data_IF_502248563758
#
_entry.id   IF_502248563758
#
_cell.length_a   1.000
_cell.length_b   1.000
_cell.length_c   1.000
_cell.angle_alpha   90.00
_cell.angle_beta   90.00
_cell.angle_gamma   90.00
#
_symmetry.space_group_name_H-M   'P 1'
#
loop_
_entity.id
_entity.type
_entity.pdbx_description
1 polymer ?
#
# COMPACT_ATOMS: atom_id res chain seq x y z
N UNK A 1 24.22 -9.97 -37.19
CA UNK A 1 23.25 -11.00 -36.32
C UNK A 1 23.20 -10.87 -34.82
N UNK A 2 24.08 -11.10 -34.52
CA UNK A 2 24.59 -11.13 -32.70
C UNK A 2 24.42 -9.89 -31.92
N UNK A 3 24.61 -9.31 -32.87
CA UNK A 3 24.47 -7.75 -32.40
C UNK A 3 23.29 -7.06 -32.15
N UNK A 4 21.97 -7.38 -32.93
CA UNK A 4 20.95 -6.86 -32.80
C UNK A 4 20.39 -7.52 -31.85
N UNK A 5 20.04 -8.57 -31.93
CA UNK A 5 20.13 -9.13 -30.99
C UNK A 5 20.35 -9.09 -29.45
N UNK A 6 21.65 -8.62 -29.18
CA UNK A 6 21.98 -8.38 -28.60
C UNK A 6 20.94 -6.64 -27.65
N UNK A 7 20.75 -6.07 -28.87
CA UNK A 7 19.98 -4.41 -28.61
C UNK A 7 18.74 -4.93 -28.23
N UNK A 8 18.24 -5.98 -28.92
CA UNK A 8 16.82 -6.28 -28.59
C UNK A 8 17.07 -6.93 -27.02
N UNK A 9 17.33 -7.39 -26.59
CA UNK A 9 17.88 -7.98 -25.25
C UNK A 9 18.04 -7.08 -24.51
N UNK A 10 18.49 -6.07 -24.37
CA UNK A 10 19.25 -4.85 -23.64
C UNK A 10 17.74 -4.26 -23.30
N UNK A 11 16.83 -3.41 -24.52
CA UNK A 11 15.70 -2.85 -24.79
C UNK A 11 14.39 -3.76 -24.14
N UNK A 12 14.21 -5.22 -24.04
CA UNK A 12 13.37 -5.14 -23.43
C UNK A 12 13.62 -6.07 -22.13
N UNK A 13 14.61 -6.12 -21.28
CA UNK A 13 14.98 -6.08 -20.17
C UNK A 13 14.92 -4.69 -19.22
N UNK A 14 14.99 -3.26 -20.20
CA UNK A 14 14.22 -2.35 -19.61
C UNK A 14 13.04 -1.81 -19.43
N UNK A 15 12.31 -2.20 -20.76
CA UNK A 15 11.29 -2.47 -20.47
C UNK A 15 10.41 -3.12 -19.96
N UNK A 16 10.79 -4.23 -19.45
CA UNK A 16 10.28 -5.03 -18.59
C UNK A 16 10.47 -4.23 -16.66
N UNK A 17 11.83 -3.76 -16.47
CA UNK A 17 11.78 -2.46 -15.62
C UNK A 17 10.62 -1.66 -15.34
N UNK A 18 10.81 -1.56 -16.20
CA UNK A 18 9.43 0.11 -16.31
C UNK A 18 7.87 -0.46 -16.03
N UNK A 19 7.64 -1.94 -16.21
CA UNK A 19 6.45 -2.36 -15.96
C UNK A 19 6.37 -2.41 -14.43
N UNK A 20 7.57 -3.51 -13.81
CA UNK A 20 7.99 -3.67 -12.35
C UNK A 20 7.74 -2.20 -11.80
N UNK A 21 8.23 -1.32 -11.73
CA UNK A 21 7.51 0.00 -11.39
C UNK A 21 6.53 0.65 -11.02
N UNK A 22 5.68 0.36 -12.31
CA UNK A 22 4.37 0.68 -12.40
C UNK A 22 3.72 -0.33 -11.73
N UNK A 23 4.39 -1.44 -11.45
CA UNK A 23 3.17 -2.46 -10.52
C UNK A 23 3.19 -2.09 -9.29
N UNK A 24 4.53 -1.96 -8.67
CA UNK A 24 4.49 -1.14 -7.73
C UNK A 24 3.99 -0.37 -6.97
N UNK A 25 3.92 1.05 -7.82
CA UNK A 25 2.91 2.01 -7.70
C UNK A 25 1.36 1.64 -7.51
N UNK A 26 0.90 1.08 -8.49
CA UNK A 26 -0.37 0.41 -8.16
C UNK A 26 -0.72 -0.36 -7.32
N UNK A 27 0.12 -1.34 -6.69
CA UNK A 27 0.10 -1.95 -5.12
C UNK A 27 0.09 -1.20 -3.85
N UNK A 28 1.15 -0.12 -4.46
CA UNK A 28 0.75 0.90 -3.36
C UNK A 28 0.07 1.50 -2.76
N UNK A 29 -0.97 2.23 -3.96
CA UNK A 29 -2.07 2.64 -4.14
C UNK A 29 -3.45 1.79 -3.50
N UNK A 30 -3.19 0.02 -4.02
CA UNK A 30 -4.24 -0.81 -3.63
C UNK A 30 -3.68 -1.25 -1.94
N UNK A 31 -3.04 -1.23 -1.42
CA UNK A 31 -2.85 -1.43 0.33
C UNK A 31 -3.15 -0.04 0.88
N UNK A 32 -2.97 0.88 0.19
CA UNK A 32 -3.87 2.31 0.97
C UNK A 32 -5.02 2.11 1.29
N UNK A 33 -5.48 1.99 0.03
CA UNK A 33 -7.13 1.55 -0.20
C UNK A 33 -7.99 0.39 0.88
N UNK A 34 -7.31 -0.87 1.01
CA UNK A 34 -7.36 -1.44 1.47
C UNK A 34 -7.30 -1.13 3.01
N UNK A 35 -6.20 -0.73 3.68
CA UNK A 35 -6.23 0.17 4.77
C UNK A 35 -7.03 1.23 5.14
N UNK A 36 -7.67 1.87 4.28
CA UNK A 36 -8.37 2.37 4.29
C UNK A 36 -10.19 1.92 4.78
N UNK A 37 -10.41 1.24 4.50
CA UNK A 37 -11.39 0.35 3.97
C UNK A 37 -11.77 -0.41 5.18
N UNK A 38 -10.36 -1.38 5.70
CA UNK A 38 -10.24 -1.76 7.33
C UNK A 38 -10.50 -0.75 8.16
N UNK A 39 -10.09 0.41 7.96
CA UNK A 39 -10.05 1.30 9.32
C UNK A 39 -11.73 1.97 9.30
N UNK A 40 -12.26 2.55 7.98
CA UNK A 40 -13.66 2.81 7.95
C UNK A 40 -14.50 2.04 7.87
N UNK A 41 -14.47 0.42 8.14
CA UNK A 41 -15.26 -0.40 8.71
C UNK A 41 -15.62 -0.79 10.09
N UNK A 42 -14.21 -0.36 10.64
CA UNK A 42 -13.58 -0.59 11.94
C UNK A 42 -14.72 0.61 12.74
N UNK A 43 -14.62 1.94 11.88
CA UNK A 43 -15.66 2.99 12.36
C UNK A 43 -16.81 2.77 12.17
N UNK A 44 -17.17 1.77 11.51
CA UNK A 44 -18.66 2.10 11.14
C UNK A 44 -19.45 0.99 12.30
N UNK A 45 -18.31 -0.15 12.42
CA UNK A 45 -18.78 -1.28 13.22
C UNK A 45 -18.88 -0.31 15.05
N UNK A 46 -18.13 0.18 15.56
CA UNK A 46 -17.72 0.59 16.78
C UNK A 46 -19.03 1.55 16.84
N UNK A 47 -19.25 2.37 16.08
CA UNK A 47 -20.01 3.57 15.95
C UNK A 47 -22.23 3.27 16.19
N UNK A 48 -22.03 1.53 15.90
CA UNK A 48 -23.45 1.15 15.95
C UNK A 48 -23.40 -0.51 16.71
N UNK A 49 -22.32 -1.17 16.66
CA UNK A 49 -22.51 -2.68 17.43
C UNK A 49 -21.47 -2.30 18.19
N UNK A 50 -21.60 -3.38 19.53
CA UNK A 50 -20.45 -3.59 20.65
C UNK A 50 -20.15 -5.07 19.87
N UNK A 51 -19.54 -4.78 18.51
CA UNK A 51 -19.23 -6.10 18.00
C UNK A 51 -17.67 -6.19 18.84
N UNK A 52 -17.35 -7.58 19.35
CA UNK A 52 -15.68 -7.50 19.71
C UNK A 52 -14.61 -6.94 18.32
N UNK A 53 -13.76 -6.73 18.31
CA UNK A 53 -12.88 -6.61 17.72
C UNK A 53 -12.01 -7.40 16.96
N UNK A 54 -12.01 -8.71 17.20
CA UNK A 54 -12.08 -10.10 16.70
C UNK A 54 -12.79 -10.31 15.86
N UNK A 55 -14.13 -10.19 15.84
CA UNK A 55 -15.14 -10.45 14.94
C UNK A 55 -14.91 -9.59 14.04
N UNK A 56 -14.73 -8.38 14.24
CA UNK A 56 -14.54 -7.35 12.85
C UNK A 56 -13.18 -7.97 11.64
N UNK A 57 -12.42 -8.06 12.23
CA UNK A 57 -10.77 -8.50 12.00
C UNK A 57 -11.46 -9.79 10.91
N UNK A 58 -12.39 -10.74 11.41
CA UNK A 58 -12.83 -11.85 11.22
C UNK A 58 -13.46 -12.09 9.62
N UNK A 59 -14.38 -11.22 9.50
CA UNK A 59 -14.95 -10.77 8.63
C UNK A 59 -14.24 -10.08 7.63
N UNK A 60 -13.28 -9.45 8.15
CA UNK A 60 -12.73 -8.44 6.78
C UNK A 60 -12.10 -9.40 5.66
N UNK A 61 -12.22 -9.62 4.66
CA UNK A 61 -11.03 -10.67 3.71
C UNK A 61 -11.51 -9.63 2.71
N UNK A 62 -9.63 -9.61 3.01
CA UNK A 62 -8.64 -8.79 1.73
C UNK A 62 -7.76 -9.13 1.33
N UNK A 63 -7.42 -9.00 0.05
CA UNK A 63 -6.04 -9.96 -0.84
C UNK A 63 -4.77 -9.00 -0.47
N UNK A 64 -4.57 -7.94 -0.29
CA UNK A 64 -3.92 -7.20 -0.36
C UNK A 64 -3.16 -6.96 0.98
N UNK A 65 -3.91 -7.43 2.25
CA UNK A 65 -3.61 -7.04 3.39
C UNK A 65 -3.56 -8.98 4.28
N UNK A 66 -3.72 -10.12 3.69
CA UNK A 66 -3.93 -10.96 3.90
C UNK A 66 -2.81 -11.51 5.04
N UNK A 67 -1.68 -10.99 4.57
CA UNK A 67 -0.86 -11.62 5.76
C UNK A 67 -0.92 -10.90 7.20
N UNK A 68 -1.46 -8.74 7.43
CA UNK A 68 -1.69 -8.45 8.00
C UNK A 68 -2.90 -8.90 8.60
N UNK A 69 -4.02 -9.24 8.26
CA UNK A 69 -5.17 -9.66 8.62
C UNK A 69 -5.15 -11.61 9.75
N UNK A 70 -4.26 -11.85 9.17
CA UNK A 70 -4.18 -13.32 9.45
C UNK A 70 -3.24 -12.82 10.84
N UNK A 71 -2.18 -12.02 11.21
CA UNK A 71 -1.51 -12.07 12.45
C UNK A 71 -2.50 -11.40 13.53
N UNK A 72 -3.31 -9.35 12.50
CA UNK A 72 -4.33 -9.06 13.84
C UNK A 72 -5.36 -10.22 14.24
N UNK A 73 -6.02 -11.27 13.58
CA UNK A 73 -6.78 -12.26 14.48
C UNK A 73 -6.09 -13.16 14.97
N UNK A 74 -4.32 -13.34 15.25
CA UNK A 74 -3.74 -14.52 15.95
C UNK A 74 -3.01 -13.43 17.44
N UNK A 75 -2.37 -12.55 17.09
CA UNK A 75 -1.82 -11.53 18.17
C UNK A 75 -1.80 -10.13 18.43
N UNK A 76 -3.24 -9.71 17.97
CA UNK A 76 -3.87 -8.68 17.82
C UNK A 76 -3.50 -7.45 16.94
N UNK A 77 -4.30 -6.38 16.00
CA UNK A 77 -3.81 -5.56 15.07
C UNK A 77 -2.92 -4.31 15.15
N UNK A 78 -2.54 -4.55 16.47
CA UNK A 78 -1.65 -3.40 16.95
C UNK A 78 0.52 -4.30 17.02
N UNK A 79 0.33 -5.19 17.62
CA UNK A 79 1.30 -6.02 17.12
C UNK A 79 1.47 -6.53 15.78
N UNK A 80 0.53 -7.05 15.31
CA UNK A 80 0.34 -7.60 13.59
C UNK A 80 0.95 -6.63 12.50
N UNK A 81 0.72 -5.41 12.87
CA UNK A 81 0.88 -3.99 12.14
C UNK A 81 2.44 -3.61 12.17
N UNK A 82 3.31 -4.05 13.84
CA UNK A 82 4.41 -3.68 13.77
C UNK A 82 5.44 -4.69 13.24
N UNK A 83 4.91 -6.02 13.42
CA UNK A 83 5.90 -6.67 12.70
C UNK A 83 5.97 -6.90 10.77
N UNK A 84 4.71 -6.44 10.27
CA UNK A 84 3.62 -6.29 8.86
C UNK A 84 4.53 -4.80 8.46
N UNK A 85 4.58 -3.88 9.38
CA UNK A 85 5.33 -2.87 9.16
C UNK A 85 5.94 -2.24 7.69
N UNK A 86 7.15 -2.74 7.84
CA UNK A 86 7.98 -3.36 6.27
C UNK A 86 8.15 -3.80 5.20
N UNK A 87 6.71 -4.25 5.03
CA UNK A 87 6.40 -5.16 4.16
C UNK A 87 5.30 -4.41 3.62
N UNK A 88 4.95 -3.23 3.60
CA UNK A 88 3.17 -2.79 3.65
C UNK A 88 4.10 -1.88 2.56
N UNK A 89 3.39 -1.40 1.50
CA UNK A 89 3.93 -0.80 0.02
C UNK A 89 3.24 0.84 1.15
N UNK A 90 3.30 1.33 2.14
CA UNK A 90 3.24 2.79 2.79
C UNK A 90 4.62 3.91 3.22
N UNK A 91 4.16 4.84 3.04
CA UNK A 91 5.42 5.91 3.35
C UNK A 91 5.35 6.01 4.80
N UNK A 92 6.34 6.29 5.42
CA UNK A 92 6.71 6.29 7.22
C UNK A 92 5.84 6.97 7.56
N UNK A 93 5.36 7.68 7.24
CA UNK A 93 3.87 9.05 7.40
C UNK A 93 2.37 8.15 7.87
N UNK A 94 2.46 7.42 6.76
CA UNK A 94 0.84 6.56 6.80
C UNK A 94 1.50 5.00 7.50
N UNK A 95 2.88 4.72 7.98
CA UNK A 95 3.31 3.56 9.06
C UNK A 95 2.91 4.13 10.40
N UNK A 96 3.74 4.94 10.66
CA UNK A 96 3.50 6.11 12.10
C UNK A 96 1.85 5.70 12.16
N UNK A 97 0.91 6.48 11.21
CA UNK A 97 -0.37 6.81 11.78
C UNK A 97 -1.23 5.53 11.97
N UNK A 98 -0.90 4.62 11.34
CA UNK A 98 -2.05 3.35 11.24
C UNK A 98 -1.04 2.73 12.25
N UNK A 99 0.28 2.21 12.57
CA UNK A 99 0.83 2.04 13.81
C UNK A 99 -0.02 2.50 15.35
N UNK A 100 0.36 3.86 15.38
CA UNK A 100 -0.41 4.60 15.98
C UNK A 100 -2.00 4.40 16.36
N UNK A 101 -2.53 3.66 15.43
CA UNK A 101 -4.12 3.54 15.54
C UNK A 101 -4.22 2.24 15.42
N UNK A 102 -3.44 1.20 15.00
CA UNK A 102 -3.90 0.28 15.96
C UNK A 102 -3.47 -0.51 17.31
N UNK A 103 -2.16 0.54 17.84
CA UNK A 103 -1.94 0.09 18.61
C UNK A 103 -2.80 0.51 19.90
N UNK A 104 -3.76 1.65 19.61
CA UNK A 104 -4.86 2.57 20.79
C UNK A 104 -6.02 2.43 20.40
N UNK A 105 -6.13 0.88 19.97
CA UNK A 105 -7.56 0.59 19.28
C UNK A 105 -8.05 -0.04 20.31
N UNK A 106 -9.26 0.15 20.89
CA UNK A 106 -10.10 -0.50 22.34
C UNK A 106 -9.82 0.25 23.44
N UNK A 107 -8.38 1.51 23.24
CA UNK A 107 -8.01 2.04 24.46
C UNK A 107 -9.22 3.28 25.02
N UNK A 108 -10.12 3.89 24.16
CA UNK A 108 -10.62 5.27 24.23
C UNK A 108 -11.78 4.64 24.24
N UNK A 109 -12.82 5.77 24.70
CA UNK A 109 -14.32 5.70 24.61
C UNK A 109 -14.87 5.54 23.24
N UNK A 110 -16.18 4.81 22.84
CA UNK A 110 -16.57 4.74 21.69
C UNK A 110 -16.67 6.05 20.76
N UNK A 111 -17.05 7.03 21.58
CA UNK A 111 -16.83 8.26 20.77
C UNK A 111 -15.78 8.86 20.17
N UNK A 112 -14.61 9.03 21.28
CA UNK A 112 -13.56 9.43 20.64
C UNK A 112 -12.56 8.14 19.84
N UNK A 113 -13.05 7.18 19.96
CA UNK A 113 -12.58 6.45 18.94
C UNK A 113 -12.85 6.13 17.51
N UNK A 114 -14.33 6.21 17.48
CA UNK A 114 -15.05 6.88 16.10
C UNK A 114 -14.89 7.88 15.71
N UNK A 115 -14.59 9.04 16.30
CA UNK A 115 -13.68 10.41 15.72
C UNK A 115 -12.30 10.12 15.19
N UNK A 116 -11.77 9.17 16.19
CA UNK A 116 -10.07 8.89 15.75
C UNK A 116 -9.88 7.77 13.91
N UNK A 117 -11.07 7.22 14.69
CA UNK A 117 -11.78 6.32 12.64
C UNK A 117 -11.36 6.75 12.15
N UNK A 118 -12.52 8.48 11.61
CA UNK A 118 -12.59 9.31 10.87
C UNK A 118 -11.49 9.94 10.63
N UNK A 119 -10.90 10.78 11.50
CA UNK A 119 -9.74 11.13 11.44
C UNK A 119 -8.59 10.34 10.82
N UNK A 120 -7.99 9.06 11.14
CA UNK A 120 -7.18 8.12 9.95
C UNK A 120 -7.89 8.02 8.86
N UNK A 121 -9.23 7.86 8.60
CA UNK A 121 -9.92 7.87 7.07
C UNK A 121 -9.70 8.75 6.32
N UNK A 122 -9.86 9.87 7.24
CA UNK A 122 -9.62 11.23 6.13
C UNK A 122 -7.79 11.27 5.57
N UNK A 123 -7.14 11.13 6.77
CA UNK A 123 -5.52 11.19 6.59
C UNK A 123 -5.04 10.41 5.14
N UNK A 124 -5.92 8.69 5.08
CA UNK A 124 -5.46 7.96 4.67
C UNK A 124 -6.46 8.33 2.92
N UNK A 125 -7.47 8.28 2.85
CA UNK A 125 -7.87 9.41 1.94
C UNK A 125 -7.36 10.28 1.02
N UNK A 126 -6.80 11.67 1.92
CA UNK A 126 -6.24 12.32 1.11
C UNK A 126 -4.46 11.94 0.21
N UNK A 127 -4.24 11.07 1.44
CA UNK A 127 -2.89 10.62 0.49
C UNK A 127 -3.15 9.35 -0.36
N UNK A 128 -4.79 8.69 -0.37
CA UNK A 128 -5.18 8.12 -1.42
C UNK A 128 -4.97 8.89 -2.36
N UNK A 129 -5.65 9.98 -2.55
CA UNK A 129 -5.98 11.03 -4.21
C UNK A 129 -4.64 11.40 -4.35
N UNK A 130 -3.78 11.93 -3.51
CA UNK A 130 -2.79 11.91 -3.96
C UNK A 130 -1.85 11.03 -4.82
N UNK A 131 -2.03 9.44 -3.78
CA UNK A 131 -1.34 8.86 -5.21
C UNK A 131 -1.93 8.65 -6.25
N UNK A 132 -3.44 8.36 -6.30
CA UNK A 132 -3.83 8.03 -7.36
C UNK A 132 -3.42 9.44 -8.73
N UNK A 133 -3.24 10.63 -8.89
CA UNK A 133 -2.84 11.19 -9.28
C UNK A 133 -1.76 11.29 -9.79
N UNK A 134 -0.74 11.06 -8.59
CA UNK A 134 0.51 11.08 -9.18
C UNK A 134 0.62 9.18 -10.25
N UNK A 135 0.07 8.56 -9.98
CA UNK A 135 0.55 7.22 -10.51
C UNK A 135 0.51 7.46 -11.88
N UNK A 136 -0.15 8.41 -12.78
CA UNK A 136 0.43 8.13 -13.89
C UNK A 136 1.29 8.61 -14.33
N UNK A 137 1.58 9.88 -13.53
CA UNK A 137 3.05 10.74 -14.32
C UNK A 137 4.19 9.44 -13.87
N UNK A 138 4.10 9.36 -12.39
CA UNK A 138 5.29 8.17 -11.95
C UNK A 138 5.11 6.95 -12.72
N UNK A 139 4.37 6.83 -13.39
CA UNK A 139 4.40 5.14 -14.38
C UNK A 139 4.50 5.55 -15.48
N UNK A 140 4.59 6.93 -16.13
CA UNK A 140 5.02 7.45 -17.46
C UNK A 140 6.44 7.91 -17.51
N UNK A 141 7.05 8.44 -15.97
CA UNK A 141 8.42 8.95 -15.81
C UNK A 141 9.28 7.76 -15.81
N UNK A 142 9.01 6.22 -14.57
CA UNK A 142 9.53 5.35 -15.04
C UNK A 142 9.83 4.43 -16.15
N UNK A 143 9.08 4.40 -16.97
CA UNK A 143 8.82 3.97 -18.17
C UNK A 143 9.95 4.60 -19.18
N UNK A 144 10.05 5.85 -18.86
CA UNK A 144 10.84 6.83 -20.12
C UNK A 144 11.93 6.57 -19.28
N UNK A 145 12.23 6.57 -18.39
CA UNK A 145 13.41 6.63 -17.88
C UNK A 145 14.31 5.49 -18.28
N UNK A 146 13.65 3.98 -17.64
CA UNK A 146 14.05 2.71 -18.01
C UNK A 146 14.91 2.60 -20.02
N UNK A 147 13.30 3.35 -20.34
CA UNK A 147 13.37 3.00 -22.44
C UNK A 147 14.96 4.06 -22.32
N UNK A 148 15.30 5.03 -21.63
CA UNK A 148 16.53 5.95 -22.01
C UNK A 148 17.83 5.59 -21.98
N UNK A 149 17.78 4.84 -20.61
CA UNK A 149 18.63 4.41 -20.05
C UNK A 149 19.02 2.68 -20.88
N UNK A 150 18.23 1.92 -21.28
CA UNK A 150 18.44 1.12 -22.20
C UNK A 150 19.00 1.38 -23.45
N UNK A 151 18.50 2.83 -24.24
CA UNK A 151 18.81 3.23 -25.41
C UNK A 151 20.34 3.73 -25.09
N UNK A 152 20.81 4.57 -24.03
CA UNK A 152 22.10 4.77 -23.89
C UNK A 152 23.29 3.81 -23.87
N UNK A 153 22.77 2.24 -22.82
CA UNK A 153 23.77 1.43 -22.88
C UNK A 153 24.17 0.45 -24.27
N UNK A 154 22.84 1.17 -24.95
CA UNK A 154 22.76 0.29 -26.39
C UNK A 154 23.39 1.13 -27.34
N UNK A 155 23.60 2.21 -27.48
CA UNK A 155 24.69 2.82 -27.74
C UNK A 155 26.38 3.34 -27.45
N UNK A 156 26.42 3.29 -25.98
CA UNK A 156 27.67 2.61 -25.18
C UNK A 156 28.15 1.54 -25.95
N UNK A 157 27.60 0.32 -26.40
CA UNK A 157 28.07 -0.78 -26.82
C UNK A 157 28.23 -1.06 -28.01
N UNK A 158 28.05 0.07 -29.07
CA UNK A 158 28.06 -0.11 -30.11
C UNK A 158 29.39 0.18 -30.63
#
# INVERSE_FOLDING_TARGET
MLKILGCALIIGAFGSGGMVAAAYFRRQVAVLESFLRVVSSIGARIGFCLTPLEKIFSELDDQQLSGFLEEARQIGAGKAFEICREQQYLSDSEKNLLGTFFRELGTRSAGEEKTNCDYVADRLSAALESRRAELPKKTKLSRSLCFLTGIMITIMLF
#
